data_IF_666384407163
#
_entry.id   IF_666384407163
#
_cell.length_a   1.000
_cell.length_b   1.000
_cell.length_c   1.000
_cell.angle_alpha   90.00
_cell.angle_beta   90.00
_cell.angle_gamma   90.00
#
_symmetry.space_group_name_H-M   'P 1'
#
loop_
_entity.id
_entity.type
_entity.pdbx_description
1 polymer ?
#
# COMPACT_ATOMS: atom_id res chain seq x y z
N UNK A 1 54.09 -9.67 -21.02
CA UNK A 1 53.46 -8.59 -20.15
C UNK A 1 52.30 -8.96 -20.02
N UNK A 2 52.41 -9.07 -18.31
CA UNK A 2 50.91 -9.10 -17.73
C UNK A 2 50.59 -7.09 -17.59
N UNK A 3 49.12 -7.27 -18.12
CA UNK A 3 48.56 -6.18 -17.86
C UNK A 3 47.81 -5.90 -16.46
N UNK A 4 47.92 -5.62 -15.62
CA UNK A 4 47.29 -5.26 -14.42
C UNK A 4 45.98 -5.00 -14.20
N UNK A 5 45.02 -5.53 -12.78
CA UNK A 5 43.86 -5.66 -12.68
C UNK A 5 43.90 -4.39 -11.55
N UNK A 6 44.24 -3.43 -11.78
CA UNK A 6 44.28 -2.44 -10.56
C UNK A 6 43.95 -1.02 -11.28
N UNK A 7 43.68 -0.87 -12.44
CA UNK A 7 43.12 0.51 -12.26
C UNK A 7 41.78 1.08 -12.99
N UNK A 8 40.97 -0.12 -13.14
CA UNK A 8 39.98 -0.07 -13.12
C UNK A 8 38.61 -0.09 -11.83
N UNK A 9 39.51 0.27 -10.90
CA UNK A 9 38.19 0.33 -9.76
C UNK A 9 38.62 1.89 -9.47
N UNK A 10 38.93 2.31 -9.78
CA UNK A 10 39.50 3.99 -9.57
C UNK A 10 39.24 4.88 -10.34
N UNK A 11 37.52 4.84 -10.99
CA UNK A 11 37.08 5.91 -11.52
C UNK A 11 35.39 5.59 -11.49
N UNK A 12 35.34 5.43 -10.74
CA UNK A 12 33.69 5.50 -9.43
C UNK A 12 33.51 6.39 -8.79
N UNK A 13 34.28 7.46 -8.48
CA UNK A 13 33.64 8.44 -7.34
C UNK A 13 33.84 9.92 -7.83
N UNK A 14 33.49 10.14 -9.37
CA UNK A 14 33.22 11.55 -9.81
C UNK A 14 32.40 11.72 -10.26
N UNK A 15 30.88 11.52 -9.91
CA UNK A 15 29.33 11.76 -10.61
C UNK A 15 28.40 11.75 -9.84
N UNK A 16 28.76 12.36 -8.30
CA UNK A 16 28.02 12.65 -7.48
C UNK A 16 28.21 14.02 -7.23
N UNK A 17 27.64 15.02 -7.62
CA UNK A 17 26.97 16.27 -7.56
C UNK A 17 26.18 16.78 -6.53
N UNK A 18 27.10 16.73 -5.11
CA UNK A 18 25.84 17.40 -4.39
C UNK A 18 25.96 19.23 -4.65
N UNK A 19 25.16 19.82 -4.78
CA UNK A 19 25.41 21.44 -4.60
C UNK A 19 24.37 22.19 -3.76
N UNK A 20 25.35 23.43 -3.13
CA UNK A 20 25.31 23.83 -1.91
C UNK A 20 23.70 24.69 -1.47
N UNK A 21 23.18 24.26 0.02
CA UNK A 21 23.07 25.86 1.00
C UNK A 21 22.11 26.80 -0.20
N UNK A 22 21.45 27.71 0.97
CA UNK A 22 21.17 28.11 2.07
C UNK A 22 20.47 28.85 2.90
N UNK A 23 20.66 29.50 3.93
CA UNK A 23 20.19 30.39 5.10
C UNK A 23 18.90 30.18 5.79
N UNK A 24 18.94 30.67 6.92
CA UNK A 24 18.57 31.43 8.15
C UNK A 24 17.03 31.27 8.62
N UNK A 25 16.95 31.50 9.96
CA UNK A 25 17.11 32.53 10.79
C UNK A 25 16.27 32.35 12.21
N UNK A 26 16.87 32.80 13.27
CA UNK A 26 15.86 33.23 14.19
C UNK A 26 15.54 32.37 15.34
N UNK A 27 15.67 32.58 16.60
CA UNK A 27 16.19 33.46 17.28
C UNK A 27 15.65 32.79 19.24
N UNK A 28 16.90 33.56 19.86
CA UNK A 28 17.06 33.45 20.90
C UNK A 28 15.77 34.32 22.12
N UNK A 29 15.88 33.31 23.63
CA UNK A 29 15.63 34.11 24.65
C UNK A 29 14.43 33.97 25.02
N UNK A 30 14.24 34.08 26.56
CA UNK A 30 14.14 34.27 27.65
C UNK A 30 12.38 34.31 28.05
N UNK A 31 11.98 33.68 29.37
CA UNK A 31 11.53 33.82 30.48
C UNK A 31 11.24 34.92 31.08
N UNK A 32 9.86 34.97 31.56
CA UNK A 32 9.11 36.15 32.45
C UNK A 32 7.88 35.53 33.25
N UNK A 33 7.79 35.86 34.44
CA UNK A 33 7.17 35.25 35.59
C UNK A 33 5.84 36.02 35.92
N UNK A 34 5.23 35.20 37.11
CA UNK A 34 3.59 35.45 37.59
C UNK A 34 3.44 37.05 37.75
N UNK A 35 2.21 37.54 38.54
CA UNK A 35 1.82 37.03 39.40
C UNK A 35 0.33 37.35 39.54
N UNK A 36 -0.66 37.06 40.37
CA UNK A 36 -1.99 37.71 41.05
C UNK A 36 -3.38 36.64 40.44
N UNK A 37 -4.39 35.80 41.48
CA UNK A 37 -4.94 36.14 42.48
C UNK A 37 -5.96 36.66 42.15
N UNK A 38 -7.10 35.70 42.76
CA UNK A 38 -8.79 36.03 43.45
C UNK A 38 -9.80 35.44 43.68
N UNK A 39 -9.96 35.18 44.76
CA UNK A 39 -10.96 34.29 45.46
C UNK A 39 -12.82 34.50 45.27
N UNK A 40 -12.93 33.53 45.73
CA UNK A 40 -14.41 33.57 45.72
C UNK A 40 -16.01 34.42 44.94
N UNK A 41 -16.85 33.71 44.84
CA UNK A 41 -17.92 33.75 45.84
C UNK A 41 -18.76 32.94 45.19
N UNK A 42 -19.67 32.32 46.24
CA UNK A 42 -20.95 31.41 46.03
C UNK A 42 -22.10 32.64 45.90
N UNK A 43 -23.18 32.08 45.14
CA UNK A 43 -24.36 32.52 45.42
C UNK A 43 -25.58 31.95 44.84
N UNK A 44 -26.42 31.09 45.73
CA UNK A 44 -27.81 31.29 45.52
C UNK A 44 -28.84 31.78 44.85
N UNK A 45 -30.24 31.44 44.47
CA UNK A 45 -31.75 31.69 44.60
C UNK A 45 -32.46 31.33 43.57
N UNK A 46 -33.75 31.07 44.01
CA UNK A 46 -35.04 30.71 43.60
C UNK A 46 -35.46 30.19 41.83
N UNK A 47 -35.59 28.62 42.29
CA UNK A 47 -36.68 28.22 41.85
C UNK A 47 -38.39 29.55 41.56
N UNK A 48 -38.74 29.87 40.63
CA UNK A 48 -40.26 29.84 40.53
C UNK A 48 -40.84 29.48 39.87
N UNK A 49 -41.65 28.39 39.86
CA UNK A 49 -42.97 27.78 39.16
C UNK A 49 -43.89 28.28 38.03
N UNK A 50 -43.74 27.70 36.77
CA UNK A 50 -44.83 27.61 36.35
C UNK A 50 -45.10 26.65 35.66
N UNK A 51 -46.10 25.51 35.95
CA UNK A 51 -46.78 24.29 35.44
C UNK A 51 -47.00 25.29 34.14
N UNK A 52 -46.67 24.76 32.68
CA UNK A 52 -47.11 24.22 31.60
C UNK A 52 -47.33 22.95 31.41
N UNK A 53 -48.52 21.90 31.69
CA UNK A 53 -48.94 20.69 31.01
C UNK A 53 -48.39 20.42 29.50
N UNK A 54 -47.10 20.04 29.07
CA UNK A 54 -47.00 19.57 28.37
C UNK A 54 -46.41 18.12 28.01
N UNK A 55 -46.82 17.17 27.95
CA UNK A 55 -46.12 15.93 27.97
C UNK A 55 -44.13 16.15 28.34
N UNK A 56 -44.07 15.18 29.62
CA UNK A 56 -42.88 14.58 29.47
C UNK A 56 -42.35 14.59 28.54
N UNK A 57 -41.59 15.04 27.52
CA UNK A 57 -40.79 14.71 26.06
C UNK A 57 -39.52 14.11 26.76
N UNK A 58 -39.46 12.87 27.47
CA UNK A 58 -38.27 12.39 27.72
C UNK A 58 -36.72 12.95 26.97
N UNK A 59 -36.69 13.45 26.89
CA UNK A 59 -35.26 14.20 26.45
C UNK A 59 -34.22 13.54 26.94
N UNK A 60 -33.54 13.08 25.38
CA UNK A 60 -32.25 12.16 25.38
C UNK A 60 -31.03 12.89 25.23
N UNK A 61 -30.08 12.28 26.27
CA UNK A 61 -28.89 13.19 25.90
C UNK A 61 -27.64 11.93 25.50
N UNK A 62 -27.38 12.52 24.03
CA UNK A 62 -26.44 11.32 23.83
C UNK A 62 -24.98 11.81 23.08
N UNK A 63 -23.83 11.17 23.58
CA UNK A 63 -22.71 11.27 23.64
C UNK A 63 -22.11 10.98 22.36
N UNK A 64 -21.54 11.13 21.28
CA UNK A 64 -21.21 10.91 20.34
C UNK A 64 -19.24 10.99 20.12
N UNK A 65 -18.94 9.54 19.96
CA UNK A 65 -17.45 9.67 20.04
C UNK A 65 -16.99 9.12 18.59
N UNK A 66 -16.10 9.96 18.19
CA UNK A 66 -15.24 9.07 16.47
C UNK A 66 -14.35 8.59 17.41
N UNK A 67 -13.45 7.81 16.05
CA UNK A 67 -11.78 7.43 16.02
C UNK A 67 -11.67 7.74 14.38
N UNK A 68 -10.72 8.56 13.81
CA UNK A 68 -10.30 9.66 14.37
C UNK A 68 -11.00 10.53 15.25
N UNK A 69 -10.96 11.36 15.88
CA UNK A 69 -11.80 12.31 16.84
C UNK A 69 -11.98 13.71 16.01
N UNK A 70 -12.75 14.51 16.25
CA UNK A 70 -13.06 15.42 15.48
C UNK A 70 -13.34 15.73 14.11
N UNK A 71 -14.88 14.42 13.67
CA UNK A 71 -15.68 14.58 13.02
C UNK A 71 -16.49 15.44 13.11
N UNK A 72 -17.20 16.27 12.15
CA UNK A 72 -18.19 16.53 12.19
C UNK A 72 -19.45 15.70 12.13
N UNK A 73 -20.77 16.57 13.50
CA UNK A 73 -21.05 15.54 13.86
C UNK A 73 -22.88 16.11 12.90
N UNK A 74 -23.33 15.70 12.61
CA UNK A 74 -24.99 15.92 11.84
C UNK A 74 -25.66 15.41 12.51
N UNK A 75 -26.85 15.99 12.89
CA UNK A 75 -28.50 14.74 13.18
C UNK A 75 -29.26 15.53 12.80
N UNK A 76 -30.27 14.49 11.63
CA UNK A 76 -31.25 15.12 10.99
C UNK A 76 -30.99 15.83 9.75
N UNK A 77 -29.80 15.98 9.05
CA UNK A 77 -28.87 16.85 8.43
C UNK A 77 -28.35 18.31 9.43
N UNK A 78 -28.95 18.48 10.29
CA UNK A 78 -28.43 19.39 11.25
C UNK A 78 -27.04 19.52 11.54
N UNK A 79 -25.74 20.49 11.71
CA UNK A 79 -24.49 20.60 11.58
C UNK A 79 -24.80 20.15 13.67
N UNK A 80 -24.23 19.73 14.35
CA UNK A 80 -24.60 19.66 15.97
C UNK A 80 -22.90 20.29 16.60
N UNK A 81 -21.62 19.61 15.58
CA UNK A 81 -20.30 20.38 16.13
C UNK A 81 -19.15 18.99 15.40
N UNK A 82 -18.25 19.13 15.92
CA UNK A 82 -17.25 18.32 16.46
C UNK A 82 -17.30 17.18 17.64
N UNK A 83 -16.96 15.67 16.96
CA UNK A 83 -16.86 14.84 18.07
C UNK A 83 -15.63 15.01 19.07
N UNK A 84 -15.51 14.62 20.53
CA UNK A 84 -16.85 13.95 20.76
C UNK A 84 -17.39 15.22 21.32
N UNK A 85 -19.00 14.78 21.38
CA UNK A 85 -20.02 15.88 21.26
C UNK A 85 -21.20 15.08 22.55
N UNK A 86 -21.56 15.89 22.82
CA UNK A 86 -23.13 15.70 23.92
C UNK A 86 -23.97 16.02 23.14
N UNK A 87 -25.12 16.15 22.74
CA UNK A 87 -26.34 16.29 21.54
C UNK A 87 -27.10 16.09 23.22
N UNK A 88 -27.90 17.40 23.54
CA UNK A 88 -29.39 17.34 24.32
C UNK A 88 -30.41 17.65 23.80
N UNK A 89 -31.50 17.00 24.21
CA UNK A 89 -32.87 16.89 23.75
C UNK A 89 -33.33 16.47 22.63
N UNK A 90 -32.76 15.22 22.10
CA UNK A 90 -33.63 14.67 21.60
C UNK A 90 -34.90 13.92 21.76
N UNK A 91 -35.49 13.59 21.15
CA UNK A 91 -36.72 12.99 21.02
C UNK A 91 -36.55 11.60 20.74
N UNK A 92 -37.84 10.81 21.36
CA UNK A 92 -38.12 9.75 21.13
C UNK A 92 -38.22 9.04 19.55
N UNK A 93 -37.59 7.79 19.26
CA UNK A 93 -37.77 7.59 17.69
C UNK A 93 -36.58 7.24 16.73
N UNK A 94 -36.68 7.53 15.33
CA UNK A 94 -35.85 7.67 14.52
C UNK A 94 -34.71 8.85 13.92
N UNK A 95 -34.11 8.90 14.38
CA UNK A 95 -33.26 9.91 14.20
C UNK A 95 -31.70 9.09 12.92
N UNK A 96 -31.52 10.04 12.23
CA UNK A 96 -30.12 10.17 10.93
C UNK A 96 -29.30 11.01 11.59
N UNK A 97 -27.97 10.10 11.87
CA UNK A 97 -26.07 10.47 12.62
C UNK A 97 -25.87 10.25 10.95
N UNK A 98 -25.17 11.77 10.56
CA UNK A 98 -23.87 11.34 9.29
C UNK A 98 -22.39 12.17 9.98
N UNK A 99 -21.40 11.60 9.86
CA UNK A 99 -20.25 11.86 10.59
C UNK A 99 -19.03 12.31 9.17
N UNK A 100 -18.56 13.23 8.92
CA UNK A 100 -17.57 13.84 8.26
C UNK A 100 -16.60 14.36 9.00
N UNK A 101 -15.52 13.71 8.54
CA UNK A 101 -14.11 13.86 8.56
C UNK A 101 -13.17 13.95 7.08
N UNK A 102 -12.37 15.07 6.97
CA UNK A 102 -11.11 15.36 5.83
C UNK A 102 -10.76 14.15 6.16
N UNK A 103 -10.39 13.45 4.77
CA UNK A 103 -9.65 12.21 4.44
C UNK A 103 -10.32 11.18 5.03
N UNK A 104 -11.56 10.95 5.90
CA UNK A 104 -12.26 9.96 6.01
C UNK A 104 -13.41 9.59 4.81
N UNK A 105 -13.61 8.54 4.98
CA UNK A 105 -15.43 8.08 4.11
C UNK A 105 -16.53 8.75 4.81
N UNK A 106 -17.25 9.24 4.61
CA UNK A 106 -18.84 9.51 5.29
C UNK A 106 -19.27 8.41 5.80
N UNK A 107 -19.89 8.79 7.29
CA UNK A 107 -20.25 7.48 7.80
C UNK A 107 -22.03 8.22 8.13
N UNK A 108 -22.88 7.43 7.14
CA UNK A 108 -24.10 7.62 7.92
C UNK A 108 -24.59 6.46 8.78
N UNK A 109 -25.86 6.32 9.96
CA UNK A 109 -26.11 5.64 10.54
C UNK A 109 -27.41 6.01 11.16
N UNK A 110 -28.80 5.07 11.37
CA UNK A 110 -29.34 5.23 11.82
C UNK A 110 -29.86 4.80 13.21
N UNK A 111 -30.42 6.15 13.79
CA UNK A 111 -30.39 5.84 15.56
C UNK A 111 -31.85 5.33 15.61
N UNK A 112 -32.37 4.49 16.13
CA UNK A 112 -33.23 4.35 17.08
C UNK A 112 -33.56 4.68 18.36
N UNK A 113 -33.76 5.57 18.88
CA UNK A 113 -33.54 5.84 19.97
C UNK A 113 -35.46 5.39 20.74
N UNK A 114 -34.96 4.91 21.07
CA UNK A 114 -36.68 3.64 22.09
C UNK A 114 -36.77 4.00 23.48
N UNK A 115 -35.74 4.42 24.29
CA UNK A 115 -35.80 4.78 25.73
C UNK A 115 -35.51 6.01 26.35
N UNK A 116 -35.39 6.50 27.00
CA UNK A 116 -34.80 7.90 28.22
C UNK A 116 -33.34 7.40 28.70
N UNK A 117 -32.24 8.09 28.34
CA UNK A 117 -31.65 8.19 29.41
C UNK A 117 -30.25 8.93 28.45
N UNK A 118 -28.73 8.01 28.93
CA UNK A 118 -27.54 9.03 28.22
C UNK A 118 -27.30 7.63 27.89
N UNK A 119 -26.92 7.88 26.32
CA UNK A 119 -26.67 7.07 25.17
C UNK A 119 -25.27 7.34 24.59
N UNK A 120 -24.52 6.44 24.59
CA UNK A 120 -22.88 6.70 24.32
C UNK A 120 -22.85 5.73 22.84
N UNK A 121 -22.43 6.28 21.99
CA UNK A 121 -22.09 6.04 20.70
C UNK A 121 -20.75 5.97 20.22
N UNK A 122 -20.07 5.07 19.71
CA UNK A 122 -18.57 5.19 19.62
C UNK A 122 -18.39 4.60 18.58
N UNK A 123 -17.99 5.57 17.24
CA UNK A 123 -17.75 4.91 15.73
C UNK A 123 -16.28 4.97 15.24
N UNK A 124 -16.02 4.28 14.23
CA UNK A 124 -14.69 4.14 13.68
C UNK A 124 -14.96 4.65 12.33
N UNK A 125 -14.39 5.33 11.90
CA UNK A 125 -14.14 6.09 10.30
C UNK A 125 -12.80 5.80 9.85
N UNK A 126 -13.84 5.35 8.41
CA UNK A 126 -12.65 4.73 7.82
C UNK A 126 -11.71 5.49 6.85
N UNK A 127 -10.32 5.38 6.69
CA UNK A 127 -9.56 6.45 6.02
C UNK A 127 -9.20 5.44 4.70
N UNK A 128 -9.07 6.05 3.72
CA UNK A 128 -8.71 5.57 2.37
C UNK A 128 -6.63 4.77 2.71
N UNK A 129 -6.67 3.32 2.56
CA UNK A 129 -5.49 3.03 2.58
C UNK A 129 -5.04 2.45 0.97
N UNK A 130 -4.17 2.10 0.92
CA UNK A 130 -3.11 1.90 -0.21
C UNK A 130 -2.44 0.40 -0.38
N UNK A 131 -1.71 0.20 -1.57
CA UNK A 131 -1.67 -1.21 -1.86
C UNK A 131 -0.41 -0.65 -3.25
N UNK A 132 1.30 -0.89 -2.29
CA UNK A 132 2.07 -1.34 -3.27
C UNK A 132 2.28 -2.78 -3.81
N UNK A 133 2.78 -2.92 -5.05
CA UNK A 133 3.02 -4.04 -5.51
C UNK A 133 4.04 -4.10 -6.65
N UNK A 134 4.91 -4.14 -6.00
CA UNK A 134 6.27 -4.55 -6.50
C UNK A 134 6.95 -6.45 -6.79
N UNK A 135 7.52 -6.77 -7.79
CA UNK A 135 7.64 -7.98 -8.51
C UNK A 135 8.94 -8.56 -9.12
N UNK A 136 9.38 -9.22 -9.36
CA UNK A 136 10.89 -9.78 -9.60
C UNK A 136 10.37 -10.81 -10.58
N UNK A 137 10.99 -11.10 -11.61
CA UNK A 137 10.96 -9.35 -12.40
C UNK A 137 9.96 -8.55 -12.40
N UNK A 138 10.24 -7.86 -13.13
CA UNK A 138 9.22 -6.39 -12.86
C UNK A 138 8.47 -6.47 -14.30
N UNK A 139 7.52 -5.78 -14.07
CA UNK A 139 6.08 -5.33 -15.51
C UNK A 139 5.61 -6.63 -15.80
N UNK A 140 5.46 -7.17 -14.53
CA UNK A 140 4.17 -8.22 -14.48
C UNK A 140 2.66 -7.47 -14.90
N UNK A 141 1.87 -7.78 -15.56
CA UNK A 141 0.57 -7.23 -15.80
C UNK A 141 -0.29 -7.71 -14.03
N UNK A 142 -0.93 -7.23 -13.17
CA UNK A 142 -1.29 -6.65 -12.17
C UNK A 142 -3.12 -6.55 -12.18
N UNK A 143 -3.95 -7.78 -11.78
CA UNK A 143 -5.15 -7.47 -11.70
C UNK A 143 -5.48 -7.40 -10.11
N UNK A 144 -6.44 -6.71 -9.61
CA UNK A 144 -6.96 -6.49 -8.10
C UNK A 144 -8.51 -6.83 -8.37
N UNK A 145 -9.48 -8.07 -7.71
CA UNK A 145 -10.69 -8.16 -7.67
C UNK A 145 -10.99 -8.75 -8.96
N UNK A 146 -9.57 -9.11 -10.11
CA UNK A 146 -10.17 -9.56 -11.88
C UNK A 146 -10.17 -8.78 -12.28
N UNK A 147 -9.58 -6.96 -12.02
CA UNK A 147 -9.67 -5.61 -12.89
C UNK A 147 -8.82 -5.42 -13.03
N UNK A 148 -7.53 -4.97 -14.11
CA UNK A 148 -6.71 -4.90 -15.13
C UNK A 148 -6.42 -3.15 -14.07
N UNK A 149 -4.98 -3.34 -13.01
CA UNK A 149 -4.81 -2.17 -12.79
C UNK A 149 -3.56 -1.74 -13.04
N UNK A 150 -2.73 -2.32 -13.98
CA UNK A 150 -1.47 -1.77 -14.31
C UNK A 150 -0.66 -2.81 -14.65
N UNK A 151 0.73 -2.65 -14.06
CA UNK A 151 2.04 -3.58 -14.38
C UNK A 151 2.73 -3.09 -13.14
N UNK A 152 3.49 -3.69 -12.84
CA UNK A 152 4.74 -3.58 -11.55
C UNK A 152 6.13 -3.04 -12.33
N UNK A 153 6.02 -1.74 -11.27
CA UNK A 153 5.80 -1.63 -9.94
C UNK A 153 4.41 -0.56 -9.88
N UNK A 154 3.70 -1.40 -9.19
CA UNK A 154 1.94 -0.44 -9.20
C UNK A 154 2.05 0.47 -7.84
N UNK A 155 1.49 1.68 -7.86
CA UNK A 155 0.95 2.13 -6.27
C UNK A 155 -0.01 2.17 -6.60
N UNK A 156 -1.43 1.65 -5.97
CA UNK A 156 -2.73 1.73 -5.89
C UNK A 156 -2.88 3.01 -4.69
N UNK A 157 -3.36 4.05 -4.68
CA UNK A 157 -3.71 4.40 -3.69
C UNK A 157 -5.23 5.02 -3.56
N UNK A 158 -5.87 5.07 -2.21
CA UNK A 158 -7.36 5.72 -2.44
C UNK A 158 -8.39 4.73 -1.92
N UNK A 159 -7.62 3.27 -1.59
CA UNK A 159 -8.29 1.60 -1.95
C UNK A 159 -9.30 1.85 -0.53
N UNK A 160 -10.46 1.69 -0.55
CA UNK A 160 -11.37 1.09 0.91
C UNK A 160 -11.00 0.15 1.46
N UNK A 161 -10.96 0.12 2.84
CA UNK A 161 -9.92 -1.06 3.43
C UNK A 161 -11.02 -2.07 3.46
N UNK A 162 -10.38 -3.23 3.11
CA UNK A 162 -10.98 -4.59 2.92
C UNK A 162 -10.12 -5.74 2.09
N UNK A 163 -10.37 -7.39 1.72
CA UNK A 163 -9.70 -7.64 1.59
C UNK A 163 -9.47 -7.84 -0.42
N UNK A 164 -8.86 -7.79 -0.70
CA UNK A 164 -8.71 -7.72 -2.43
C UNK A 164 -7.57 -9.05 -2.77
N UNK A 165 -8.21 -9.37 -4.07
CA UNK A 165 -7.33 -10.40 -4.33
C UNK A 165 -6.88 -10.05 -5.38
N UNK A 166 -5.16 -10.27 -4.65
CA UNK A 166 -4.51 -9.53 -5.93
C UNK A 166 -4.12 -10.76 -7.12
N UNK A 167 -3.68 -10.57 -8.55
CA UNK A 167 -3.12 -11.31 -9.47
C UNK A 167 -1.74 -10.83 -9.98
N UNK A 168 -0.22 -11.40 -10.85
CA UNK A 168 0.02 -10.29 -11.48
C UNK A 168 0.58 -12.03 -12.36
N UNK A 169 0.38 -11.43 -14.04
CA UNK A 169 1.11 -12.45 -14.80
C UNK A 169 1.89 -11.66 -15.55
N UNK A 170 2.61 -12.51 -15.82
CA UNK A 170 4.07 -12.33 -16.63
C UNK A 170 4.56 -13.84 -17.87
N UNK A 171 4.49 -13.18 -19.09
CA UNK A 171 5.28 -14.28 -20.16
C UNK A 171 6.34 -15.07 -19.79
N UNK A 172 5.58 -16.26 -19.81
CA UNK A 172 7.09 -17.13 -19.52
C UNK A 172 7.11 -17.34 -17.92
N UNK A 173 6.17 -17.31 -16.82
CA UNK A 173 6.16 -17.19 -15.39
C UNK A 173 4.69 -17.75 -15.57
N UNK A 174 4.83 -18.40 -14.41
CA UNK A 174 3.26 -18.93 -13.33
C UNK A 174 2.55 -17.51 -12.87
N UNK A 175 1.47 -17.35 -13.03
CA UNK A 175 0.53 -16.91 -12.45
C UNK A 175 0.65 -16.90 -11.02
N UNK A 176 0.69 -15.93 -10.05
CA UNK A 176 0.18 -15.19 -8.98
C UNK A 176 -0.81 -15.02 -8.41
N UNK A 177 -1.19 -15.23 -7.25
CA UNK A 177 -2.45 -14.82 -6.70
C UNK A 177 -2.39 -15.09 -4.81
N UNK A 178 -2.70 -14.08 -4.82
CA UNK A 178 -2.37 -13.83 -3.50
C UNK A 178 -3.94 -12.89 -2.84
N UNK A 179 -4.43 -13.15 -1.47
CA UNK A 179 -5.44 -11.81 -0.92
C UNK A 179 -4.70 -11.54 -0.18
N UNK A 180 -4.72 -9.89 0.02
CA UNK A 180 -3.98 -9.12 0.43
C UNK A 180 -5.42 -8.11 1.38
N UNK A 181 -5.36 -7.69 2.80
CA UNK A 181 -5.57 -6.70 3.71
C UNK A 181 -5.67 -5.48 3.30
N UNK A 182 -5.91 -4.38 2.90
CA UNK A 182 -6.01 -3.30 3.03
C UNK A 182 -6.79 -2.68 4.12
N UNK A 183 -5.86 -2.02 4.96
CA UNK A 183 -5.94 -1.14 5.87
C UNK A 183 -6.16 0.13 6.18
N UNK A 184 -7.18 0.90 6.93
CA UNK A 184 -7.50 1.86 6.83
C UNK A 184 -6.35 2.94 7.53
N UNK A 185 -6.23 4.19 6.51
CA UNK A 185 -5.13 4.75 6.44
C UNK A 185 -3.91 3.75 6.47
N UNK A 186 -3.04 3.00 5.84
CA UNK A 186 -1.96 2.47 5.72
C UNK A 186 -1.90 1.77 4.43
N UNK A 187 -0.93 2.14 3.97
CA UNK A 187 -0.64 1.39 2.45
C UNK A 187 0.42 0.51 2.69
N UNK A 188 -0.42 -0.99 2.71
CA UNK A 188 0.40 -2.24 2.44
C UNK A 188 1.13 -2.79 1.64
N UNK A 189 1.95 -3.08 1.48
CA UNK A 189 3.66 -3.49 0.66
C UNK A 189 3.42 -5.13 0.34
N UNK A 190 3.24 -5.29 -1.10
CA UNK A 190 3.25 -7.13 -1.84
C UNK A 190 4.62 -7.06 -2.68
N UNK A 191 5.39 -7.75 -2.22
CA UNK A 191 6.38 -8.31 -2.85
C UNK A 191 6.17 -9.33 -3.62
N UNK A 192 6.60 -9.63 -5.04
CA UNK A 192 5.79 -11.08 -5.67
C UNK A 192 7.25 -11.06 -6.11
N UNK A 193 7.64 -12.56 -5.87
CA UNK A 193 8.72 -13.73 -7.07
C UNK A 193 8.31 -14.32 -7.78
N UNK A 194 7.94 -13.92 -9.01
CA UNK A 194 7.60 -14.75 -10.17
C UNK A 194 8.32 -16.28 -10.46
N UNK A 195 8.24 -17.34 -10.42
CA UNK A 195 8.77 -18.31 -10.88
C UNK A 195 8.35 -19.04 -12.57
N UNK A 196 9.09 -18.99 -13.45
CA UNK A 196 9.11 -19.49 -14.34
C UNK A 196 8.26 -20.64 -14.51
N UNK A 197 7.59 -20.47 -15.62
CA UNK A 197 6.05 -21.45 -15.68
C UNK A 197 7.25 -23.36 -16.37
N UNK A 198 6.61 -24.35 -15.85
CA UNK A 198 7.03 -25.46 -16.19
C UNK A 198 7.70 -25.58 -17.85
N UNK A 199 6.44 -25.25 -18.56
CA UNK A 199 6.31 -25.29 -19.88
C UNK A 199 7.54 -24.61 -20.38
N UNK A 200 7.92 -23.30 -19.85
CA UNK A 200 8.74 -22.42 -20.36
C UNK A 200 10.77 -23.60 -20.04
N UNK A 201 10.39 -24.32 -18.57
CA UNK A 201 11.81 -24.41 -18.25
C UNK A 201 11.86 -25.77 -19.00
N UNK A 202 10.81 -26.56 -19.50
CA UNK A 202 10.92 -27.78 -20.79
C UNK A 202 11.35 -27.25 -21.74
N UNK A 203 10.95 -26.23 -22.44
CA UNK A 203 11.49 -25.69 -23.55
C UNK A 203 13.07 -25.11 -23.86
N UNK A 204 13.68 -24.62 -22.11
CA UNK A 204 14.90 -24.42 -22.30
C UNK A 204 15.92 -25.40 -21.96
N UNK A 205 15.31 -26.73 -21.22
CA UNK A 205 15.78 -28.06 -20.95
C UNK A 205 15.84 -28.23 -22.60
N UNK A 206 15.13 -29.07 -22.98
CA UNK A 206 15.29 -29.37 -24.86
C UNK A 206 15.85 -28.96 -25.90
N UNK A 207 15.98 -27.42 -25.50
CA UNK A 207 16.95 -26.56 -26.52
C UNK A 207 18.24 -26.58 -26.43
N UNK A 208 18.97 -26.97 -24.75
CA UNK A 208 19.99 -27.42 -24.40
C UNK A 208 20.36 -28.96 -24.62
N UNK A 209 19.54 -29.90 -24.86
CA UNK A 209 19.85 -30.89 -25.25
C UNK A 209 20.22 -31.50 -26.54
N UNK A 210 19.09 -30.28 -27.06
CA UNK A 210 19.50 -30.44 -29.03
C UNK A 210 20.78 -29.62 -29.13
N UNK A 211 21.46 -28.69 -28.35
CA UNK A 211 22.52 -28.09 -28.85
C UNK A 211 23.91 -28.82 -28.43
N UNK A 212 23.69 -29.41 -27.30
CA UNK A 212 24.70 -30.62 -26.90
C UNK A 212 25.05 -31.62 -27.33
N UNK A 213 23.77 -32.21 -28.46
CA UNK A 213 23.69 -33.21 -29.24
C UNK A 213 24.61 -32.90 -30.55
N UNK A 214 23.94 -30.88 -31.34
CA UNK A 214 24.71 -30.99 -32.51
C UNK A 214 26.42 -30.60 -32.02
N UNK A 215 26.75 -30.31 -30.98
CA UNK A 215 27.79 -30.31 -30.97
C UNK A 215 28.87 -31.37 -31.05
N UNK A 216 27.86 -32.68 -30.44
CA UNK A 216 28.54 -33.78 -30.26
C UNK A 216 28.68 -34.27 -31.63
N UNK A 217 27.93 -33.86 -32.16
CA UNK A 217 27.59 -34.62 -33.88
C UNK A 217 28.61 -33.43 -34.65
N UNK A 218 29.00 -32.91 -34.75
CA UNK A 218 29.74 -31.61 -35.18
C UNK A 218 31.68 -32.18 -35.09
N UNK A 219 31.57 -32.41 -33.42
CA UNK A 219 32.75 -32.95 -33.30
C UNK A 219 33.00 -34.73 -34.13
N UNK A 220 32.29 -35.09 -34.15
CA UNK A 220 32.17 -36.88 -34.83
C UNK A 220 32.31 -36.41 -36.37
N UNK A 221 32.14 -35.62 -36.80
CA UNK A 221 32.20 -35.17 -38.33
C UNK A 221 33.92 -34.19 -38.55
N UNK A 222 33.84 -33.76 -37.45
CA UNK A 222 35.30 -33.42 -37.70
C UNK A 222 35.92 -34.09 -37.68
N UNK A 223 36.17 -35.03 -36.65
CA UNK A 223 37.47 -36.11 -36.27
C UNK A 223 37.05 -36.98 -38.05
N UNK A 224 35.91 -37.79 -38.11
CA UNK A 224 35.96 -38.61 -39.44
C UNK A 224 36.55 -37.75 -40.78
N UNK A 225 36.34 -36.47 -41.05
CA UNK A 225 36.60 -35.63 -41.87
C UNK A 225 38.31 -35.81 -42.18
N UNK A 226 39.11 -35.45 -41.13
CA UNK A 226 39.78 -35.88 -40.74
C UNK A 226 40.83 -36.55 -40.79
N UNK A 227 40.56 -37.80 -40.47
CA UNK A 227 40.89 -39.05 -40.69
C UNK A 227 41.17 -39.55 -42.51
N UNK A 228 39.81 -39.34 -42.69
CA UNK A 228 39.49 -39.42 -44.50
C UNK A 228 40.53 -38.97 -45.15
N UNK A 229 40.59 -37.25 -45.10
CA UNK A 229 41.29 -37.14 -45.90
C UNK A 229 43.11 -37.65 -45.77
N UNK A 230 43.61 -37.55 -44.30
CA UNK A 230 44.91 -37.75 -44.03
C UNK A 230 45.23 -39.35 -44.88
N UNK A 231 44.15 -40.35 -44.78
CA UNK A 231 44.37 -41.70 -45.15
C UNK A 231 44.35 -40.70 -47.21
N UNK A 232 43.71 -40.59 -47.35
CA UNK A 232 43.76 -39.76 -48.82
C UNK A 232 44.94 -39.31 -49.39
N UNK A 233 45.55 -38.49 -48.82
CA UNK A 233 46.50 -37.79 -48.31
C UNK A 233 47.89 -39.06 -49.01
N UNK A 234 47.66 -39.80 -47.51
CA UNK A 234 49.31 -41.12 -47.43
C UNK A 234 48.99 -42.07 -48.49
N UNK A 235 47.47 -41.96 -48.79
CA UNK A 235 47.57 -43.05 -50.48
C UNK A 235 48.21 -42.29 -51.60
N UNK A 236 48.04 -40.93 -51.74
CA UNK A 236 48.40 -40.54 -52.57
C UNK A 236 50.30 -40.18 -52.51
N UNK A 237 50.57 -40.09 -51.87
CA UNK A 237 51.86 -40.24 -51.34
C UNK A 237 52.55 -41.96 -51.88
N UNK A 238 52.13 -42.80 -51.21
CA UNK A 238 52.32 -44.34 -51.58
C UNK A 238 52.34 -44.19 -53.18
N UNK A 239 51.78 -43.44 -54.18
CA UNK A 239 51.70 -43.67 -55.43
C UNK A 239 52.67 -42.85 -56.11
N UNK A 240 53.31 -42.02 -55.35
CA UNK A 240 54.57 -41.22 -55.85
C UNK A 240 55.40 -41.48 -55.79
N UNK A 241 56.02 -42.73 -54.72
CA UNK A 241 56.80 -43.57 -55.08
C UNK A 241 57.09 -44.34 -55.29
N UNK A 242 56.01 -45.46 -56.52
CA UNK A 242 56.29 -46.11 -57.18
C UNK A 242 56.76 -45.50 -58.95
#
# INVERSE_FOLDING_TARGET
>A
MKVNLITTVYILCSVFGLYAEPVDSTKNAETVTVPADSLADTLSIASTDSADSAGTIEKITLIVKTEPAGASVFLNDSLMGLSPITVEGLDIGKHYLTLKKTGCYLKKAELNIDTSGVSELFFTLQQPGGLKISSIPEGAEVLIDGKPSGKTPLNSSQMKPGEYKVRAELPGYDPFENQVSVKSGVTETLQIELKHSAAYLDSLENARIEAQRNRKRFSSILVIGAFTVFGIILFLMERTDR
#
